data_IF_966503363472
#
_entry.id   IF_966503363472
#
_cell.length_a   1.000
_cell.length_b   1.000
_cell.length_c   1.000
_cell.angle_alpha   90.00
_cell.angle_beta   90.00
_cell.angle_gamma   90.00
#
_symmetry.space_group_name_H-M   'P 1'
#
loop_
_entity.id
_entity.type
_entity.pdbx_description
1 polymer ?
#
# COMPACT_ATOMS: atom_id res chain seq x y z
N UNK A 1 -5.73 27.00 -10.32
CA UNK A 1 -7.13 27.69 -11.76
C UNK A 1 -7.70 26.81 -12.04
N UNK A 2 -8.76 26.89 -11.99
CA UNK A 2 -9.83 25.54 -12.87
C UNK A 2 -9.21 25.31 -14.48
N UNK A 3 -9.46 24.29 -15.04
CA UNK A 3 -9.16 23.72 -15.58
C UNK A 3 -10.75 24.07 -16.77
N UNK A 4 -9.89 24.53 -17.80
CA UNK A 4 -10.82 25.77 -19.21
C UNK A 4 -10.13 26.01 -20.47
N UNK A 5 -11.12 26.01 -21.55
CA UNK A 5 -10.96 26.17 -22.93
C UNK A 5 -10.26 27.62 -22.53
N UNK A 6 -10.92 29.08 -21.89
CA UNK A 6 -10.23 29.85 -21.84
C UNK A 6 -9.27 30.30 -20.40
N UNK A 7 -8.57 28.88 -20.30
CA UNK A 7 -7.92 28.76 -19.36
C UNK A 7 -6.47 28.69 -20.37
N UNK A 8 -6.84 28.01 -20.97
CA UNK A 8 -5.87 27.08 -22.69
C UNK A 8 -4.74 26.23 -21.24
N UNK A 9 -5.32 25.76 -20.47
CA UNK A 9 -4.55 24.46 -19.35
C UNK A 9 -5.74 23.39 -19.26
N UNK A 10 -6.61 23.23 -20.53
CA UNK A 10 -7.41 21.88 -20.34
C UNK A 10 -6.43 20.96 -21.30
N UNK A 11 -6.48 19.74 -20.66
CA UNK A 11 -5.47 18.44 -20.55
C UNK A 11 -6.60 17.58 -21.35
N UNK A 12 -6.17 17.19 -22.98
CA UNK A 12 -7.12 16.37 -23.21
C UNK A 12 -6.94 14.93 -23.01
N UNK A 13 -7.91 14.12 -22.64
CA UNK A 13 -7.76 12.69 -21.83
C UNK A 13 -7.33 12.10 -23.31
N UNK A 14 -7.97 11.93 -24.43
CA UNK A 14 -7.81 11.29 -25.24
C UNK A 14 -6.18 11.42 -25.79
N UNK A 15 -5.02 12.44 -25.66
CA UNK A 15 -3.96 12.61 -25.76
C UNK A 15 -3.23 11.89 -24.80
N UNK A 16 -4.18 11.78 -23.55
CA UNK A 16 -3.44 10.80 -22.57
C UNK A 16 -3.37 9.56 -22.68
N UNK A 17 -4.90 9.46 -22.99
CA UNK A 17 -4.66 7.98 -23.35
C UNK A 17 -3.84 7.22 -24.48
N UNK A 18 -3.84 8.04 -25.49
CA UNK A 18 -3.31 7.30 -26.74
C UNK A 18 -1.50 7.41 -26.66
N UNK A 19 -1.70 8.66 -25.30
CA UNK A 19 0.26 7.98 -25.48
C UNK A 19 0.85 7.07 -24.52
N UNK A 20 -0.28 6.90 -23.00
CA UNK A 20 0.03 6.14 -21.60
C UNK A 20 -0.95 5.19 -21.58
N UNK A 21 -1.64 5.05 -22.32
CA UNK A 21 -3.06 4.50 -22.15
C UNK A 21 -3.91 4.35 -21.32
N UNK A 22 -5.36 3.57 -21.46
CA UNK A 22 -6.55 3.70 -20.53
C UNK A 22 -5.93 3.68 -19.04
N UNK A 23 -5.66 2.65 -18.55
CA UNK A 23 -5.41 2.13 -17.44
C UNK A 23 -4.36 3.11 -16.63
N UNK A 24 -3.05 3.10 -17.12
CA UNK A 24 -2.47 4.67 -16.84
C UNK A 24 -3.27 5.70 -16.11
N UNK A 25 -3.97 6.21 -17.27
CA UNK A 25 -4.86 7.37 -17.17
C UNK A 25 -6.31 7.57 -15.73
N UNK A 26 -6.49 6.01 -15.97
CA UNK A 26 -7.80 5.98 -14.78
C UNK A 26 -6.84 5.93 -13.45
N UNK A 27 -5.72 5.47 -13.32
CA UNK A 27 -4.73 5.03 -12.03
C UNK A 27 -4.70 6.38 -11.69
N UNK A 28 -3.74 6.67 -12.60
CA UNK A 28 -2.99 8.07 -12.44
C UNK A 28 -4.37 9.30 -12.26
N UNK A 29 -5.36 9.50 -12.21
CA UNK A 29 -6.43 10.18 -11.96
C UNK A 29 -6.96 10.10 -10.69
N UNK A 30 -7.05 8.76 -10.00
CA UNK A 30 -7.47 8.16 -8.88
C UNK A 30 -6.41 7.94 -7.91
N UNK A 31 -5.09 8.60 -8.08
CA UNK A 31 -4.01 8.67 -7.29
C UNK A 31 -3.75 9.96 -7.43
N UNK A 32 -3.81 10.88 -8.05
CA UNK A 32 -3.45 12.08 -7.58
C UNK A 32 -3.92 12.58 -6.58
N UNK A 33 -4.92 12.75 -6.23
CA UNK A 33 -5.34 13.30 -4.91
C UNK A 33 -6.49 12.43 -4.20
N UNK A 34 -6.88 13.08 -3.21
CA UNK A 34 -7.84 12.44 -2.04
C UNK A 34 -9.42 13.02 -2.90
N UNK A 35 -10.02 12.17 -2.71
CA UNK A 35 -11.27 11.92 -4.12
C UNK A 35 -12.00 13.41 -3.94
N UNK A 36 -12.19 13.51 -2.75
CA UNK A 36 -13.61 14.52 -2.41
C UNK A 36 -12.53 16.01 -2.69
N UNK A 37 -11.47 16.06 -2.64
CA UNK A 37 -10.24 17.19 -3.00
C UNK A 37 -10.39 17.54 -4.25
N UNK A 38 -9.93 19.30 -4.39
CA UNK A 38 -9.80 19.62 -5.94
C UNK A 38 -7.86 18.84 -5.95
N UNK A 39 -7.25 18.45 -6.78
CA UNK A 39 -5.88 18.54 -6.96
C UNK A 39 -5.50 19.03 -8.50
N UNK A 40 -4.27 18.91 -8.57
CA UNK A 40 -3.57 19.87 -9.72
C UNK A 40 -3.44 18.86 -10.63
N UNK A 41 -3.78 19.00 -11.98
CA UNK A 41 -3.12 17.76 -12.66
C UNK A 41 -1.77 18.36 -12.97
N UNK A 42 -0.71 16.74 -12.88
CA UNK A 42 0.77 17.26 -13.10
C UNK A 42 1.11 15.73 -14.19
N UNK A 43 1.82 16.32 -14.93
CA UNK A 43 2.30 15.18 -16.20
C UNK A 43 3.13 14.78 -15.57
N UNK A 44 4.23 14.82 -14.55
CA UNK A 44 5.13 14.47 -13.46
C UNK A 44 4.60 13.54 -12.83
N UNK A 45 3.55 13.83 -12.32
CA UNK A 45 2.71 12.82 -11.36
C UNK A 45 2.33 11.17 -12.40
N UNK A 46 2.25 11.58 -13.52
CA UNK A 46 1.75 9.95 -14.57
C UNK A 46 2.90 8.76 -14.60
N UNK A 47 4.15 9.54 -14.49
CA UNK A 47 5.20 8.48 -14.90
C UNK A 47 5.39 7.58 -13.61
N UNK A 48 5.03 8.02 -12.13
CA UNK A 48 4.79 7.30 -11.02
C UNK A 48 3.39 5.94 -11.50
N UNK A 49 2.69 6.08 -12.34
CA UNK A 49 1.69 5.14 -12.89
C UNK A 49 2.24 4.59 -13.82
N UNK A 50 2.89 4.92 -14.92
CA UNK A 50 3.40 4.56 -15.43
C UNK A 50 4.31 2.86 -15.31
N UNK A 51 5.49 3.37 -14.42
CA UNK A 51 6.54 2.88 -13.70
C UNK A 51 5.81 1.24 -13.00
N UNK A 52 4.37 2.18 -11.94
CA UNK A 52 3.92 1.12 -11.29
C UNK A 52 2.95 -0.17 -11.84
N UNK A 53 2.37 0.25 -13.17
CA UNK A 53 1.85 -0.79 -14.05
C UNK A 53 2.88 -1.91 -14.63
N UNK A 54 3.81 -1.05 -15.12
CA UNK A 54 4.98 -1.69 -15.91
C UNK A 54 5.86 -2.69 -14.73
N UNK A 55 5.91 -2.48 -13.32
CA UNK A 55 5.93 -3.19 -12.44
C UNK A 55 5.20 -4.48 -12.17
N UNK A 56 3.58 -4.33 -12.41
CA UNK A 56 2.65 -5.26 -12.07
C UNK A 56 2.95 -5.95 -13.27
N UNK A 57 2.70 -5.50 -14.61
CA UNK A 57 3.21 -6.68 -15.90
C UNK A 57 4.45 -7.30 -15.61
N UNK A 58 5.41 -6.93 -14.69
CA UNK A 58 6.64 -7.74 -14.75
C UNK A 58 6.23 -8.99 -13.59
N UNK A 59 4.96 -8.97 -13.10
CA UNK A 59 4.68 -9.78 -12.04
C UNK A 59 4.43 -11.37 -12.38
N UNK A 60 4.21 -11.24 -13.98
CA UNK A 60 4.23 -12.47 -14.41
C UNK A 60 5.08 -13.41 -14.66
N UNK A 61 6.49 -13.12 -14.69
CA UNK A 61 7.71 -13.62 -14.71
C UNK A 61 8.52 -14.29 -13.20
N UNK A 62 7.73 -13.40 -12.34
CA UNK A 62 8.11 -14.00 -10.94
C UNK A 62 6.98 -15.10 -10.27
N UNK A 63 6.16 -15.14 -10.79
CA UNK A 63 5.20 -16.29 -10.72
C UNK A 63 6.00 -17.91 -10.12
N UNK A 64 5.97 -18.28 -9.02
CA UNK A 64 6.28 -19.54 -8.96
C UNK A 64 5.51 -20.52 -7.62
N UNK A 65 4.82 -21.70 -8.12
CA UNK A 65 4.18 -22.57 -7.84
C UNK A 65 4.70 -22.85 -6.48
N UNK A 66 3.94 -23.32 -5.14
CA UNK A 66 3.97 -23.80 -3.86
C UNK A 66 5.19 -22.48 -3.10
N UNK A 67 5.16 -21.51 -3.33
CA UNK A 67 6.07 -20.65 -2.66
C UNK A 67 5.07 -19.83 -1.81
N UNK A 68 4.85 -20.10 -0.39
CA UNK A 68 3.83 -18.84 0.15
C UNK A 68 5.24 -18.07 1.09
N UNK A 69 5.46 -16.53 1.12
CA UNK A 69 5.91 -15.96 2.09
C UNK A 69 4.37 -15.41 3.42
N UNK A 70 4.82 -15.43 4.54
CA UNK A 70 4.42 -15.26 5.73
C UNK A 70 4.09 -13.39 5.46
N UNK A 71 5.15 -13.44 4.87
CA UNK A 71 5.01 -11.60 5.10
C UNK A 71 4.31 -10.91 3.65
N UNK A 72 3.84 -12.06 2.75
CA UNK A 72 3.25 -11.54 1.58
C UNK A 72 1.89 -11.83 1.60
N UNK A 73 1.67 -13.03 2.79
CA UNK A 73 0.59 -13.86 3.12
C UNK A 73 -0.19 -12.05 3.95
N UNK A 74 0.18 -12.17 4.88
CA UNK A 74 0.12 -10.38 5.85
C UNK A 74 -0.56 -9.10 4.96
N UNK A 75 0.63 -9.25 3.99
CA UNK A 75 0.63 -7.89 3.28
C UNK A 75 -0.80 -8.17 2.23
N UNK A 76 -0.79 -8.89 1.91
CA UNK A 76 -2.37 -9.37 1.01
C UNK A 76 -3.34 -9.11 1.84
N UNK A 77 -3.20 -9.75 3.05
CA UNK A 77 -4.83 -9.93 3.76
C UNK A 77 -4.90 -7.98 4.07
N UNK A 78 -4.26 -7.49 4.74
CA UNK A 78 -4.01 -5.97 5.03
C UNK A 78 -4.43 -5.14 3.75
N UNK A 79 -3.90 -5.85 2.55
CA UNK A 79 -4.42 -4.61 1.63
C UNK A 79 -5.61 -5.28 0.87
N UNK A 80 -6.15 -6.41 0.91
CA UNK A 80 -8.00 -6.81 0.85
C UNK A 80 -8.53 -6.17 1.85
N UNK A 81 -8.27 -6.08 3.17
CA UNK A 81 -8.65 -4.81 3.93
C UNK A 81 -9.01 -4.01 3.92
N UNK A 82 -7.42 -3.05 3.53
CA UNK A 82 -8.07 -1.58 3.09
C UNK A 82 -8.58 -1.56 1.57
N UNK A 83 -8.78 -2.54 0.94
CA UNK A 83 -9.66 -2.21 -0.28
C UNK A 83 -11.04 -2.07 0.21
N UNK A 84 -11.35 -2.91 0.70
CA UNK A 84 -12.74 -3.74 1.47
C UNK A 84 -13.07 -2.25 2.29
N UNK A 85 -12.32 -1.98 3.18
CA UNK A 85 -12.88 -0.73 3.92
C UNK A 85 -12.52 0.62 3.74
N UNK A 86 -11.73 0.56 2.53
CA UNK A 86 -11.46 1.96 1.68
C UNK A 86 -12.70 2.60 0.11
N UNK A 87 -13.53 1.23 0.03
CA UNK A 87 -14.83 1.21 -0.94
C UNK A 87 -16.07 1.36 -0.42
N UNK A 88 -16.57 0.24 0.72
CA UNK A 88 -17.41 0.43 1.04
C UNK A 88 -17.07 -0.11 2.55
N UNK A 89 -18.05 1.06 3.43
CA UNK A 89 -17.85 0.45 5.06
C UNK A 89 -19.38 0.21 5.01
N UNK A 90 -19.28 -1.40 5.18
CA UNK A 90 -20.81 -2.22 5.38
C UNK A 90 -21.18 -1.63 7.10
N UNK A 91 -20.73 -1.52 7.58
CA UNK A 91 -21.00 -1.14 8.73
C UNK A 91 -21.43 0.66 9.13
N UNK A 92 -21.28 1.26 8.19
CA UNK A 92 -21.76 2.36 7.86
C UNK A 92 -23.25 3.10 8.04
N UNK A 93 -23.81 4.03 8.75
CA UNK A 93 -25.13 3.77 9.26
C UNK A 93 -25.92 4.65 7.67
N UNK A 94 -25.18 5.28 6.76
CA UNK A 94 -25.18 5.90 5.60
C UNK A 94 -24.88 5.61 4.65
N UNK A 95 -25.43 5.85 3.30
CA UNK A 95 -24.51 5.45 1.95
C UNK A 95 -23.28 6.39 1.93
N UNK A 96 -23.59 7.30 1.87
CA UNK A 96 -22.20 8.70 1.93
C UNK A 96 -21.10 8.05 2.98
N UNK A 97 -21.76 7.92 4.37
CA UNK A 97 -20.59 7.05 5.24
C UNK A 97 -19.92 6.27 4.70
N UNK A 98 -21.01 5.10 4.08
CA UNK A 98 -20.29 4.15 3.95
C UNK A 98 -18.71 4.24 2.43
N UNK A 99 -18.97 4.93 1.74
CA UNK A 99 -18.12 5.33 0.75
C UNK A 99 -16.84 6.39 0.74
N UNK A 100 -15.70 5.98 1.25
CA UNK A 100 -14.95 7.02 2.01
C UNK A 100 -13.70 7.18 0.66
N UNK A 101 -14.03 6.52 -0.36
CA UNK A 101 -13.27 6.05 -2.12
C UNK A 101 -12.07 6.71 -1.51
N UNK A 102 -11.17 5.99 -0.65
CA UNK A 102 -9.82 6.21 0.03
C UNK A 102 -8.55 5.57 -1.22
N UNK A 103 -8.98 5.89 -2.51
CA UNK A 103 -8.24 5.43 -3.52
C UNK A 103 -6.83 5.29 -3.74
N UNK A 104 -6.16 6.56 -3.54
CA UNK A 104 -5.03 7.40 -3.47
C UNK A 104 -4.09 6.40 -2.50
N UNK A 105 -4.94 6.21 -1.57
CA UNK A 105 -4.19 5.16 -0.22
C UNK A 105 -4.34 3.73 -0.44
N UNK A 106 -5.27 3.52 -1.15
CA UNK A 106 -5.13 1.81 -1.78
C UNK A 106 -4.06 1.59 -2.63
N UNK A 107 -4.01 2.37 -3.86
CA UNK A 107 -3.22 2.30 -4.64
C UNK A 107 -1.19 2.66 -4.20
N UNK A 108 -1.07 3.32 -3.29
CA UNK A 108 0.06 3.69 -2.46
C UNK A 108 -0.03 1.92 -1.82
N UNK A 109 -0.89 0.92 -1.20
CA UNK A 109 -0.64 -0.12 -0.57
C UNK A 109 -0.08 -0.98 -1.82
N UNK A 110 -1.20 -1.10 -2.72
CA UNK A 110 -0.76 -1.84 -4.09
C UNK A 110 0.64 -1.78 -4.60
N UNK A 111 1.21 -0.25 -4.57
CA UNK A 111 2.36 -0.27 -4.64
C UNK A 111 3.42 -0.67 -4.07
N UNK A 112 3.19 -1.03 -2.65
CA UNK A 112 3.90 -1.38 -1.54
C UNK A 112 4.01 -3.23 -1.60
N UNK A 113 2.60 -3.62 -1.87
CA UNK A 113 2.70 -4.87 -2.18
C UNK A 113 3.61 -5.20 -3.43
N UNK A 114 3.35 -4.78 -4.45
CA UNK A 114 4.14 -4.87 -5.45
C UNK A 114 5.54 -4.60 -5.82
N UNK A 115 5.99 -3.65 -4.75
CA UNK A 115 7.77 -3.59 -4.47
C UNK A 115 8.11 -4.55 -3.73
N UNK A 116 7.08 -5.44 -2.65
CA UNK A 116 7.80 -6.00 -1.55
C UNK A 116 7.90 -7.73 -2.78
N UNK A 117 7.03 -8.00 -3.63
CA UNK A 117 7.24 -9.35 -4.28
C UNK A 117 8.06 -9.05 -5.02
N UNK A 118 8.44 -7.49 -5.47
CA UNK A 118 9.91 -7.59 -6.44
C UNK A 118 11.45 -7.52 -5.79
N UNK A 119 11.24 -7.33 -4.35
CA UNK A 119 12.10 -7.04 -3.00
C UNK A 119 12.59 -8.66 -3.51
N UNK A 120 11.38 -9.53 -3.32
CA UNK A 120 11.71 -10.89 -2.60
C UNK A 120 12.28 -11.50 -3.71
N UNK A 121 11.74 -11.57 -5.30
CA UNK A 121 11.73 -12.23 -6.50
C UNK A 121 10.83 -13.05 -6.87
N UNK A 122 9.53 -12.94 -6.12
CA UNK A 122 9.01 -14.43 -6.48
C UNK A 122 7.36 -14.08 -5.91
N UNK A 123 5.96 -14.50 -6.47
CA UNK A 123 4.94 -14.37 -6.33
C UNK A 123 4.00 -15.79 -6.23
N UNK A 124 3.02 -16.48 -5.42
CA UNK A 124 2.78 -17.32 -5.96
C UNK A 124 1.26 -17.03 -6.87
N UNK A 125 0.71 -17.80 -7.61
CA UNK A 125 -0.46 -17.98 -8.32
C UNK A 125 -1.29 -17.71 -7.55
N UNK A 126 -1.64 -17.93 -6.26
CA UNK A 126 -2.74 -17.50 -5.52
C UNK A 126 -2.77 -15.83 -4.76
N UNK A 127 -1.38 -15.24 -4.78
CA UNK A 127 -1.13 -14.26 -4.06
C UNK A 127 -1.66 -13.29 -5.75
N UNK A 128 -1.31 -13.72 -6.93
CA UNK A 128 -1.33 -12.76 -8.01
C UNK A 128 -2.75 -12.87 -8.44
N UNK A 129 -3.34 -14.07 -8.06
CA UNK A 129 -4.62 -14.16 -8.77
C UNK A 129 -5.13 -12.80 -7.75
N UNK A 130 -5.08 -13.19 -6.28
CA UNK A 130 -5.92 -12.23 -5.54
C UNK A 130 -5.80 -10.23 -5.79
N UNK A 131 -4.57 -10.71 -5.86
CA UNK A 131 -3.94 -8.84 -6.29
C UNK A 131 -4.44 -8.70 -7.68
N UNK A 132 -4.63 -8.94 -8.84
CA UNK A 132 -4.67 -8.79 -10.39
C UNK A 132 -6.50 -8.55 -10.08
N UNK A 133 -7.29 -9.46 -8.69
CA UNK A 133 -8.75 -9.17 -8.86
C UNK A 133 -8.85 -7.80 -8.18
N UNK A 134 -7.94 -7.54 -7.10
CA UNK A 134 -7.76 -6.23 -6.64
C UNK A 134 -7.58 -4.87 -6.68
N UNK A 135 -6.97 -5.24 -8.22
CA UNK A 135 -6.20 -4.21 -9.05
C UNK A 135 -7.32 -3.79 -9.81
N UNK A 136 -8.35 -4.92 -10.94
CA UNK A 136 -9.10 -4.85 -11.43
C UNK A 136 -9.88 -3.57 -12.11
N UNK A 137 -10.73 -2.89 -10.50
CA UNK A 137 -11.41 -1.87 -11.00
C UNK A 137 -10.50 -0.77 -11.28
N UNK A 138 -9.23 -0.52 -10.87
CA UNK A 138 -8.75 -0.01 -11.18
C UNK A 138 -7.91 0.57 -12.72
N UNK A 139 -7.53 -0.86 -13.05
CA UNK A 139 -7.12 -1.46 -14.33
C UNK A 139 -7.18 -2.24 -14.36
N UNK A 140 -8.46 -2.15 -15.39
CA UNK A 140 -9.19 -3.15 -16.11
C UNK A 140 -8.06 -4.41 -17.02
N UNK A 141 -7.67 -2.85 -17.86
CA UNK A 141 -7.17 -4.02 -19.43
C UNK A 141 -6.07 -4.68 -18.45
N UNK A 142 -4.90 -4.20 -17.99
CA UNK A 142 -3.87 -4.91 -18.07
C UNK A 142 -3.99 -5.98 -17.00
N UNK A 143 -5.16 -5.61 -15.78
CA UNK A 143 -5.25 -6.86 -15.03
C UNK A 143 -6.05 -8.06 -15.54
N UNK A 144 -6.79 -8.12 -16.69
CA UNK A 144 -7.30 -8.96 -17.53
C UNK A 144 -6.71 -9.75 -18.47
N UNK A 145 -5.24 -8.81 -18.95
CA UNK A 145 -4.58 -9.71 -19.77
C UNK A 145 -3.62 -10.56 -19.46
N UNK A 146 -2.93 -9.63 -18.02
CA UNK A 146 -2.12 -10.85 -17.49
C UNK A 146 -3.29 -12.44 -16.76
N UNK A 147 -4.40 -11.86 -16.22
CA UNK A 147 -4.80 -13.27 -15.79
C UNK A 147 -5.17 -13.91 -16.56
N UNK A 148 -5.50 -13.33 -17.83
CA UNK A 148 -5.86 -14.84 -19.28
C UNK A 148 -4.83 -15.58 -19.57
N UNK A 149 -3.71 -14.44 -19.34
CA UNK A 149 -2.22 -15.41 -19.88
C UNK A 149 -1.95 -16.12 -18.59
N UNK A 150 -1.75 -16.12 -17.58
CA UNK A 150 -1.42 -16.90 -16.40
C UNK A 150 -2.50 -17.84 -15.99
N UNK A 151 -3.93 -17.84 -16.03
CA UNK A 151 -5.01 -18.64 -15.65
C UNK A 151 -6.12 -19.29 -16.49
N UNK A 152 -5.97 -18.62 -17.40
CA UNK A 152 -7.07 -18.83 -18.57
C UNK A 152 -8.29 -18.01 -18.35
N UNK A 153 -9.50 -17.76 -19.09
CA UNK A 153 -10.68 -17.71 -18.82
C UNK A 153 -10.99 -15.91 -18.32
N UNK A 154 -12.11 -15.25 -17.99
CA UNK A 154 -12.66 -13.95 -18.05
C UNK A 154 -12.68 -13.37 -16.29
N UNK A 155 -11.47 -12.70 -15.74
CA UNK A 155 -10.92 -12.41 -14.94
C UNK A 155 -12.37 -11.69 -14.11
N UNK A 156 -13.30 -11.35 -14.61
CA UNK A 156 -14.45 -11.27 -14.06
C UNK A 156 -15.34 -12.55 -13.42
N UNK A 157 -15.61 -13.18 -13.50
CA UNK A 157 -15.55 -14.38 -12.87
C UNK A 157 -15.30 -14.84 -11.58
N UNK A 158 -14.20 -13.91 -11.34
CA UNK A 158 -13.67 -14.19 -10.05
C UNK A 158 -14.48 -13.59 -8.98
N UNK A 159 -14.76 -14.27 -7.91
CA UNK A 159 -15.24 -13.53 -6.25
C UNK A 159 -13.84 -12.26 -5.64
N UNK A 160 -14.35 -11.43 -5.06
CA UNK A 160 -13.50 -10.87 -4.56
C UNK A 160 -12.78 -11.30 -3.10
N UNK A 161 -11.34 -11.37 -3.05
CA UNK A 161 -10.83 -11.73 -2.57
C UNK A 161 -11.68 -11.35 -0.65
N UNK A 162 -11.33 -12.44 0.57
CA UNK A 162 -11.44 -12.11 1.52
C UNK A 162 -10.06 -11.89 2.27
N UNK A 163 -10.32 -11.34 3.49
CA UNK A 163 -8.84 -10.79 4.47
C UNK A 163 -9.73 -12.00 5.57
N UNK A 164 -8.41 -12.46 6.20
CA UNK A 164 -8.34 -13.00 7.57
C UNK A 164 -7.84 -11.62 8.48
N UNK A 165 -8.79 -11.69 9.73
CA UNK A 165 -8.37 -10.16 10.82
C UNK A 165 -7.26 -10.50 11.37
N UNK A 166 -7.05 -11.79 11.83
CA UNK A 166 -5.54 -12.20 12.46
C UNK A 166 -4.34 -12.05 11.79
N UNK A 167 -4.79 -12.45 10.36
CA UNK A 167 -3.22 -11.99 9.74
C UNK A 167 -3.01 -10.53 9.02
N UNK A 168 -4.55 -9.43 10.04
CA UNK A 168 -4.25 -8.14 9.16
C UNK A 168 -3.49 -7.46 10.67
N UNK A 169 -3.15 -8.11 11.82
CA UNK A 169 -2.42 -7.51 13.19
C UNK A 169 -1.03 -7.47 13.00
N UNK A 170 -0.48 -6.66 13.16
CA UNK A 170 1.07 -6.33 13.52
C UNK A 170 1.45 -7.30 14.89
N UNK A 171 2.39 -8.07 14.49
CA UNK A 171 2.59 -8.54 15.81
C UNK A 171 4.22 -7.91 16.19
N UNK A 172 5.00 -6.81 15.14
CA UNK A 172 5.88 -6.70 15.04
C UNK A 172 5.97 -5.22 14.52
N UNK A 173 6.68 -3.74 15.13
CA UNK A 173 6.97 -2.97 14.55
C UNK A 173 8.10 -2.01 14.94
N UNK A 174 8.46 -1.44 14.01
CA UNK A 174 9.46 -0.83 13.67
C UNK A 174 9.86 0.61 14.80
N UNK A 175 9.82 0.63 15.99
CA UNK A 175 9.41 1.33 16.98
C UNK A 175 10.83 2.78 16.80
N UNK A 176 10.39 3.65 16.49
CA UNK A 176 11.36 5.07 16.59
C UNK A 176 12.18 5.03 18.38
N UNK A 177 13.53 5.18 18.13
CA UNK A 177 14.15 5.18 19.28
C UNK A 177 14.80 6.92 18.67
N UNK A 178 14.58 7.62 19.92
CA UNK A 178 15.00 8.84 20.35
C UNK A 178 15.96 9.30 21.77
N UNK A 179 17.17 9.89 21.28
CA UNK A 179 17.87 10.38 22.16
C UNK A 179 17.96 11.83 22.77
N UNK A 180 17.62 12.62 24.00
CA UNK A 180 17.19 13.92 23.86
C UNK A 180 16.23 14.63 22.87
N UNK A 181 15.23 13.81 22.60
CA UNK A 181 14.04 13.82 21.23
C UNK A 181 14.91 14.08 19.85
N UNK A 182 15.99 13.79 19.67
CA UNK A 182 16.78 13.43 18.31
C UNK A 182 16.16 11.78 17.89
N UNK A 183 15.78 11.80 16.61
CA UNK A 183 15.81 10.49 16.21
C UNK A 183 17.36 9.59 15.57
N UNK A 184 17.55 8.82 16.61
CA UNK A 184 18.79 7.86 16.16
C UNK A 184 18.62 6.79 15.49
N UNK A 185 17.26 5.93 15.16
CA UNK A 185 16.75 4.81 14.27
C UNK A 185 15.77 4.61 14.55
N UNK A 186 15.38 2.94 14.46
CA UNK A 186 14.41 2.08 14.69
C UNK A 186 14.97 0.86 15.05
N UNK A 187 13.89 0.36 16.28
CA UNK A 187 14.10 -1.08 16.58
C UNK A 187 12.77 -1.99 16.34
N UNK A 188 13.17 -3.57 15.51
CA UNK A 188 12.33 -4.36 15.56
C UNK A 188 11.57 -4.65 17.09
N UNK A 189 10.35 -4.44 17.51
CA UNK A 189 9.65 -4.69 18.80
C UNK A 189 8.24 -5.52 19.04
N UNK A 190 8.07 -6.66 19.48
CA UNK A 190 6.87 -7.44 19.21
C UNK A 190 5.60 -6.30 20.19
N UNK A 191 4.76 -6.00 19.82
CA UNK A 191 3.56 -5.47 20.55
C UNK A 191 3.88 -6.18 21.57
N UNK A 192 3.87 -7.51 22.10
CA UNK A 192 3.22 -8.30 23.34
C UNK A 192 4.70 -7.75 24.29
N UNK A 193 5.70 -7.32 23.58
CA UNK A 193 7.16 -6.68 24.56
C UNK A 193 6.41 -5.85 25.54
N UNK A 194 6.77 -6.57 27.12
CA UNK A 194 6.93 -5.56 27.87
C UNK A 194 7.97 -3.88 27.97
N UNK A 195 7.08 -2.74 28.79
CA UNK A 195 8.18 -1.65 28.70
C UNK A 195 9.55 -1.82 29.15
N UNK A 196 10.04 -2.62 30.07
CA UNK A 196 10.71 -3.41 30.01
C UNK A 196 12.24 -3.89 29.48
N UNK A 197 11.61 -4.38 29.01
CA UNK A 197 12.14 -5.14 27.48
C UNK A 197 12.70 -4.51 25.94
N UNK A 198 11.37 -3.73 25.82
CA UNK A 198 11.30 -2.72 25.10
C UNK A 198 12.90 -1.62 25.36
N UNK A 199 12.72 -1.32 26.32
CA UNK A 199 13.61 -0.21 27.13
C UNK A 199 15.13 -0.74 27.32
N UNK A 200 15.23 -2.21 27.47
CA UNK A 200 17.02 -2.81 27.33
C UNK A 200 17.24 -3.05 25.54
N UNK A 201 16.33 -3.02 24.46
CA UNK A 201 16.84 -3.17 23.66
C UNK A 201 17.02 -1.78 23.24
N UNK A 202 16.51 -0.91 23.12
CA UNK A 202 16.72 0.42 23.00
C UNK A 202 17.92 1.08 23.32
N UNK A 203 17.96 0.80 24.58
CA UNK A 203 19.64 1.05 25.54
C UNK A 203 20.39 0.65 24.92
N UNK A 204 20.41 -0.94 24.55
CA UNK A 204 21.40 -1.79 23.74
C UNK A 204 21.49 -1.09 22.26
N UNK A 205 20.91 -0.49 21.36
CA UNK A 205 20.97 0.21 20.44
C UNK A 205 21.54 1.35 20.25
N UNK A 206 20.95 2.21 21.56
CA UNK A 206 22.06 3.32 21.49
C UNK A 206 23.11 3.56 21.91
N UNK A 207 23.70 2.21 22.48
CA UNK A 207 25.09 2.09 23.75
C UNK A 207 25.36 2.56 24.57
N UNK A 208 24.01 2.76 25.58
CA UNK A 208 23.98 3.61 26.27
C UNK A 208 24.24 2.66 27.49
N UNK A 209 25.74 3.11 27.85
CA UNK A 209 26.30 2.46 29.48
C UNK A 209 26.25 2.71 30.89
N UNK A 210 25.57 4.25 30.95
CA UNK A 210 24.74 4.77 32.08
C UNK A 210 23.29 4.87 31.75
N UNK A 211 22.93 4.39 32.88
CA UNK A 211 21.01 4.51 33.03
C UNK A 211 20.11 6.12 32.72
N UNK A 212 19.35 5.93 32.05
CA UNK A 212 18.48 7.40 31.69
C UNK A 212 18.08 7.99 32.81
N UNK A 213 18.22 9.57 32.79
CA UNK A 213 17.48 10.42 33.90
C UNK A 213 15.57 10.32 33.39
N UNK A 214 15.36 10.07 32.26
CA UNK A 214 13.97 9.40 32.48
C UNK A 214 13.80 9.42 30.89
N UNK A 215 13.11 8.17 30.92
CA UNK A 215 12.12 7.41 29.66
C UNK A 215 10.90 8.13 29.26
N UNK A 216 10.88 8.53 28.17
CA UNK A 216 9.19 8.49 27.86
C UNK A 216 8.93 7.59 26.53
N UNK A 217 7.88 6.51 26.96
CA UNK A 217 7.67 5.52 26.32
C UNK A 217 6.48 5.57 25.70
N UNK A 218 6.20 5.97 24.54
CA UNK A 218 4.59 6.12 24.25
C UNK A 218 4.40 4.57 23.06
N UNK A 219 3.64 3.15 23.74
CA UNK A 219 3.20 2.64 22.91
C UNK A 219 2.92 2.30 21.64
N UNK A 220 3.57 1.84 20.60
CA UNK A 220 3.40 1.94 19.13
C UNK A 220 3.96 2.79 18.74
N UNK A 221 4.52 4.07 19.29
CA UNK A 221 4.60 4.89 18.79
C UNK A 221 6.10 5.43 18.58
N UNK A 222 6.91 5.54 20.02
CA UNK A 222 8.03 6.19 20.44
C UNK A 222 8.76 6.17 21.47
N UNK A 223 10.16 5.67 21.66
CA UNK A 223 10.77 5.53 22.75
C UNK A 223 11.72 6.82 22.92
N UNK A 224 11.92 7.69 24.05
CA UNK A 224 12.76 8.63 24.12
C UNK A 224 13.86 8.66 25.35
N UNK A 225 15.20 8.49 25.16
CA UNK A 225 16.16 8.91 26.31
C UNK A 225 16.47 10.46 27.21
N UNK A 226 16.08 10.16 28.17
CA UNK A 226 16.56 12.14 28.55
C UNK A 226 17.83 11.22 29.21
N UNK A 227 19.26 11.95 29.18
CA UNK A 227 20.08 11.45 30.22
C UNK A 227 20.87 12.75 31.24
#
# INVERSE_FOLDING_TARGET
RKMGKSSGKAVDPILVINQFGADVFRLHVMFIGEYEQNTIWTFTGITGSVNFLNKVWDLQELVKDGKVSAEHEKLLHKLIKKVNDGIYNPSAETYEQANDFRFNTIISSMMEFVNKIKEDGFISKEELRAFLVLLNPFTPHITSEIYERIFGGDILSESFPVYDEEKTKDTEINLPVQLMGKMKGTIKVNIAESKEEIQKKAMEFLKLTSGPKKVIFVPGRIINFII
#
